data_IF_352828760472
#
_entry.id   IF_352828760472
#
_cell.length_a   1.000
_cell.length_b   1.000
_cell.length_c   1.000
_cell.angle_alpha   90.00
_cell.angle_beta   90.00
_cell.angle_gamma   90.00
#
_symmetry.space_group_name_H-M   'P 1'
#
loop_
_entity.id
_entity.type
_entity.pdbx_description
1 polymer ?
#
# COMPACT_ATOMS: atom_id res chain seq x y z
N UNK A 1 10.54 18.40 29.93
CA UNK A 1 11.67 18.15 28.24
C UNK A 1 10.25 17.66 27.68
N UNK A 2 9.52 18.19 26.95
CA UNK A 2 8.52 17.76 26.32
C UNK A 2 9.46 17.06 25.07
N UNK A 3 9.33 15.96 24.70
CA UNK A 3 10.19 14.97 23.83
C UNK A 3 9.48 15.78 22.10
N UNK A 4 10.53 16.31 21.85
CA UNK A 4 9.76 16.85 20.38
C UNK A 4 8.91 16.12 19.37
N UNK A 5 8.30 15.35 19.68
CA UNK A 5 6.79 14.68 18.94
C UNK A 5 5.85 15.83 19.11
N UNK A 6 5.64 15.63 17.61
CA UNK A 6 4.14 16.61 17.09
C UNK A 6 3.53 16.32 18.06
N UNK A 7 2.51 16.87 18.99
CA UNK A 7 0.91 17.24 19.09
C UNK A 7 -0.30 16.22 17.91
N UNK A 8 -0.38 15.53 19.25
CA UNK A 8 -1.35 14.16 18.55
C UNK A 8 -2.65 14.82 17.78
N UNK A 9 -2.67 16.02 17.66
CA UNK A 9 -3.72 17.28 16.77
C UNK A 9 -3.06 17.36 15.99
N UNK A 10 -1.95 17.77 15.96
CA UNK A 10 -1.13 17.85 14.37
C UNK A 10 -1.21 16.31 13.35
N UNK A 11 -0.69 15.55 14.16
CA UNK A 11 -0.41 14.15 13.69
C UNK A 11 -2.01 14.21 13.06
N UNK A 12 -3.12 13.89 13.62
CA UNK A 12 -4.34 13.57 13.44
C UNK A 12 -4.88 14.03 12.00
N UNK A 13 -4.27 15.63 11.83
CA UNK A 13 -4.59 16.87 11.54
C UNK A 13 -4.21 16.43 9.46
N UNK A 14 -2.63 16.21 9.71
CA UNK A 14 -1.74 15.50 8.75
C UNK A 14 -2.32 13.80 7.87
N UNK A 15 -3.17 12.89 9.27
CA UNK A 15 -3.56 11.69 8.24
C UNK A 15 -5.31 12.22 8.24
N UNK A 16 -5.71 13.14 8.55
CA UNK A 16 -7.07 13.38 8.27
C UNK A 16 -6.95 14.22 6.27
N UNK A 17 -6.01 14.64 6.17
CA UNK A 17 -6.05 15.39 5.00
C UNK A 17 -5.30 14.34 4.35
N UNK A 18 -4.53 13.53 4.51
CA UNK A 18 -3.90 12.64 3.48
C UNK A 18 -5.19 11.68 3.29
N UNK A 19 -6.05 11.77 4.24
CA UNK A 19 -7.29 10.35 3.69
C UNK A 19 -8.04 11.21 2.46
N UNK A 20 -8.29 12.18 2.85
CA UNK A 20 -9.03 13.11 2.17
C UNK A 20 -8.70 13.30 0.53
N UNK A 21 -7.53 13.11 0.54
CA UNK A 21 -6.65 13.48 -0.92
C UNK A 21 -6.55 12.19 -1.28
N UNK A 22 -6.27 11.06 -0.76
CA UNK A 22 -6.55 9.81 -0.91
C UNK A 22 -7.54 9.38 -1.39
N UNK A 23 -8.86 9.57 -0.80
CA UNK A 23 -10.50 9.61 -1.37
C UNK A 23 -10.85 10.14 -2.54
N UNK A 24 -10.10 10.95 -2.70
CA UNK A 24 -10.59 12.12 -4.24
C UNK A 24 -9.79 11.96 -4.39
N UNK A 25 -8.41 11.50 -4.70
CA UNK A 25 -7.95 10.52 -5.99
C UNK A 25 -8.06 9.57 -6.37
N UNK A 26 -8.79 8.67 -5.62
CA UNK A 26 -8.78 7.20 -5.77
C UNK A 26 -10.78 6.98 -6.11
N UNK A 27 -11.31 8.41 -6.13
CA UNK A 27 -12.83 8.35 -6.30
C UNK A 27 -13.12 8.75 -7.66
N UNK A 28 -11.82 8.95 -8.82
CA UNK A 28 -11.88 9.47 -9.87
C UNK A 28 -11.26 7.99 -10.80
N UNK A 29 -12.16 7.92 -11.87
CA UNK A 29 -11.48 6.83 -13.04
C UNK A 29 -10.43 7.47 -13.41
N UNK A 30 -9.03 6.79 -13.42
CA UNK A 30 -8.22 6.81 -13.51
C UNK A 30 -7.34 6.29 -15.19
N UNK A 31 -6.69 7.27 -16.36
CA UNK A 31 -5.86 6.52 -17.52
C UNK A 31 -5.00 6.23 -16.47
N UNK A 32 -4.07 5.10 -16.53
CA UNK A 32 -2.91 4.89 -15.87
C UNK A 32 -2.31 3.90 -17.49
N UNK A 33 -0.91 4.44 -17.82
CA UNK A 33 -0.23 3.71 -18.69
C UNK A 33 0.45 2.23 -18.19
N UNK A 34 0.47 1.10 -18.19
CA UNK A 34 1.27 -0.04 -17.99
C UNK A 34 2.62 0.44 -17.11
N UNK A 35 3.75 1.21 -17.28
CA UNK A 35 4.67 1.80 -17.27
C UNK A 35 4.57 2.38 -15.80
N UNK A 36 3.16 3.30 -16.21
CA UNK A 36 3.36 4.13 -14.48
C UNK A 36 2.65 3.28 -13.71
N UNK A 37 1.85 2.20 -13.51
CA UNK A 37 1.34 1.68 -12.68
C UNK A 37 2.42 0.48 -11.57
N UNK A 38 3.47 0.72 -11.97
CA UNK A 38 4.41 -0.14 -11.97
C UNK A 38 5.22 1.27 -10.41
N UNK A 39 5.17 1.99 -11.24
CA UNK A 39 6.00 3.26 -10.54
C UNK A 39 5.34 3.59 -8.97
N UNK A 40 3.99 3.35 -8.36
CA UNK A 40 3.36 3.22 -7.15
C UNK A 40 4.20 2.29 -6.31
N UNK A 41 4.11 0.84 -6.31
CA UNK A 41 4.60 -0.20 -5.75
C UNK A 41 6.47 0.19 -5.72
N UNK A 42 7.23 0.78 -6.62
CA UNK A 42 8.51 0.82 -6.66
C UNK A 42 8.78 1.91 -5.47
N UNK A 43 8.16 3.57 -5.47
CA UNK A 43 7.93 4.32 -4.50
C UNK A 43 7.71 3.58 -3.35
N UNK A 44 6.67 2.89 -3.17
CA UNK A 44 5.99 2.43 -1.64
C UNK A 44 7.28 1.55 -1.15
N UNK A 45 7.76 0.38 -1.94
CA UNK A 45 8.98 -0.34 -1.10
C UNK A 45 10.06 0.50 -0.77
N UNK A 46 10.58 1.67 -2.15
CA UNK A 46 11.79 2.27 -1.17
C UNK A 46 11.09 3.49 -0.14
N UNK A 47 10.87 3.46 -0.30
CA UNK A 47 9.73 4.45 1.51
C UNK A 47 9.58 3.46 2.61
N UNK A 48 9.08 2.27 2.07
CA UNK A 48 9.09 0.91 3.42
C UNK A 48 10.87 0.89 3.66
N UNK A 49 11.67 0.77 2.79
CA UNK A 49 13.09 -0.18 3.05
C UNK A 49 13.95 1.56 3.91
N UNK A 50 13.13 2.38 3.62
CA UNK A 50 13.94 3.62 4.67
C UNK A 50 13.79 3.98 5.54
N UNK A 51 12.12 3.77 6.01
CA UNK A 51 11.87 3.48 7.13
C UNK A 51 12.12 2.78 8.02
N UNK A 52 12.13 1.15 7.46
CA UNK A 52 12.79 -0.06 8.17
C UNK A 52 14.30 0.59 8.76
N UNK A 53 14.78 1.23 7.86
CA UNK A 53 16.37 1.10 8.00
C UNK A 53 16.43 2.35 9.05
N UNK A 54 15.82 3.38 8.53
CA UNK A 54 15.52 4.33 10.44
C UNK A 54 15.60 4.12 11.53
N UNK A 55 14.16 3.21 10.95
CA UNK A 55 14.20 2.52 13.07
C UNK A 55 14.93 1.40 13.39
N UNK A 56 15.72 1.08 12.78
CA UNK A 56 16.78 0.22 12.82
C UNK A 56 18.19 0.86 13.74
N UNK A 57 18.09 2.35 13.09
CA UNK A 57 19.21 2.88 13.48
C UNK A 57 19.28 3.82 15.27
N UNK A 58 17.65 3.71 15.27
CA UNK A 58 17.41 4.23 16.65
C UNK A 58 16.60 3.03 17.69
N UNK A 59 15.86 2.07 17.21
CA UNK A 59 15.82 0.59 18.07
C UNK A 59 16.37 -0.56 17.31
N UNK A 60 17.43 -0.79 17.49
CA UNK A 60 17.76 -2.42 17.08
C UNK A 60 16.79 -3.38 17.56
N UNK A 61 16.17 -3.94 16.38
CA UNK A 61 15.81 -5.38 16.80
C UNK A 61 16.29 -6.56 16.10
N UNK A 62 16.42 -7.33 16.33
CA UNK A 62 16.80 -8.36 15.61
C UNK A 62 16.18 -9.00 14.51
N UNK A 63 17.33 -9.09 13.67
CA UNK A 63 17.07 -9.50 12.01
C UNK A 63 15.60 -10.61 11.64
N UNK A 64 15.62 -11.45 12.32
CA UNK A 64 14.77 -12.87 12.36
C UNK A 64 13.16 -12.31 12.39
N UNK A 65 13.34 -11.08 13.61
CA UNK A 65 12.05 -10.91 14.06
C UNK A 65 11.60 -10.29 12.95
N UNK A 66 12.57 -8.93 12.32
CA UNK A 66 12.06 -8.18 11.17
C UNK A 66 11.68 -9.28 10.07
N UNK A 67 12.26 -10.28 9.87
CA UNK A 67 12.13 -10.99 8.54
C UNK A 67 10.71 -12.06 8.98
N UNK A 68 10.88 -12.65 9.73
CA UNK A 68 9.20 -13.00 9.85
C UNK A 68 7.99 -11.77 10.18
N UNK A 69 7.95 -11.28 10.63
CA UNK A 69 6.94 -9.53 10.43
C UNK A 69 7.29 -9.63 8.74
N UNK A 70 7.95 -9.15 8.08
CA UNK A 70 7.65 -8.96 6.79
C UNK A 70 7.33 -10.10 5.68
N UNK A 71 7.44 -11.08 6.27
CA UNK A 71 7.43 -12.46 5.35
C UNK A 71 5.54 -12.43 5.16
N UNK A 72 5.49 -12.60 7.14
CA UNK A 72 3.97 -12.52 7.12
C UNK A 72 3.19 -11.56 6.29
N UNK A 73 3.66 -10.04 6.82
CA UNK A 73 2.77 -9.36 6.06
C UNK A 73 2.82 -9.48 4.29
N UNK A 74 3.74 -9.84 4.08
CA UNK A 74 3.35 -10.01 2.86
C UNK A 74 2.89 -10.68 2.28
N UNK A 75 2.59 -12.07 2.73
CA UNK A 75 2.12 -13.55 2.45
C UNK A 75 0.42 -13.52 2.96
N UNK A 76 0.00 -12.47 3.78
CA UNK A 76 -1.19 -12.61 4.56
C UNK A 76 -1.81 -11.07 3.46
N UNK A 77 -0.58 -10.39 2.85
CA UNK A 77 -1.52 -9.26 1.90
C UNK A 77 -1.65 -10.19 0.39
N UNK A 78 -1.11 -10.80 -0.06
CA UNK A 78 -1.54 -11.90 -1.74
C UNK A 78 -3.00 -12.17 -1.45
N UNK A 79 -3.36 -12.36 -0.74
CA UNK A 79 -4.66 -12.69 -0.79
C UNK A 79 -5.97 -11.81 -0.78
N UNK A 80 -5.55 -10.78 -0.23
CA UNK A 80 -6.43 -9.66 -0.04
C UNK A 80 -5.91 -8.67 -1.61
N UNK A 81 -5.14 -8.83 -2.01
CA UNK A 81 -3.99 -8.47 -3.38
C UNK A 81 -4.92 -8.76 -4.51
N UNK A 82 -5.02 -10.24 -4.38
CA UNK A 82 -5.59 -11.26 -5.68
C UNK A 82 -7.58 -10.77 -5.55
N UNK A 83 -8.00 -10.43 -4.33
CA UNK A 83 -9.83 -10.04 -4.26
C UNK A 83 -9.62 -8.57 -4.93
N UNK A 84 -9.00 -7.63 -4.64
CA UNK A 84 -9.02 -6.13 -4.96
C UNK A 84 -8.60 -6.29 -6.39
N UNK A 85 -7.73 -7.03 -7.23
CA UNK A 85 -7.35 -6.91 -8.82
C UNK A 85 -8.69 -7.89 -9.41
N UNK A 86 -9.45 -8.85 -8.67
CA UNK A 86 -10.44 -9.17 -9.17
C UNK A 86 -11.37 -8.73 -9.61
N UNK A 87 -11.83 -7.85 -8.48
CA UNK A 87 -12.79 -6.80 -8.01
C UNK A 87 -12.38 -5.50 -9.04
N UNK A 88 -11.39 -5.23 -9.05
CA UNK A 88 -10.89 -3.92 -10.42
C UNK A 88 -11.69 -4.25 -11.36
N UNK A 89 -12.44 -3.12 -12.02
CA UNK A 89 -12.53 -2.86 -13.53
C UNK A 89 -11.60 -1.96 -14.21
N UNK A 90 -11.10 -3.00 -15.24
CA UNK A 90 -10.32 -2.69 -16.28
C UNK A 90 -10.84 -2.95 -17.83
N UNK A 91 -10.79 -1.22 -18.51
CA UNK A 91 -11.02 -1.11 -19.96
C UNK A 91 -10.24 -1.00 -20.76
N UNK A 92 -9.76 -1.96 -21.90
CA UNK A 92 -9.11 -1.17 -22.72
C UNK A 92 -9.50 0.08 -23.30
N UNK A 93 -8.41 1.19 -23.66
CA UNK A 93 -8.31 2.20 -24.56
C UNK A 93 -8.23 1.98 -25.79
N UNK A 94 -8.45 3.07 -26.88
CA UNK A 94 -8.06 3.31 -28.08
C UNK A 94 -6.28 3.40 -28.58
N UNK A 95 -5.88 3.69 -27.22
CA UNK A 95 -4.51 3.76 -27.02
C UNK A 95 -3.89 2.87 -26.62
N UNK A 96 -2.67 1.78 -27.22
CA UNK A 96 -1.92 0.86 -26.67
C UNK A 96 -1.23 0.98 -25.42
N UNK A 97 -1.09 0.15 -24.65
CA UNK A 97 -0.62 0.44 -23.56
C UNK A 97 -1.05 1.54 -21.99
N UNK A 98 -2.57 1.96 -22.64
CA UNK A 98 -3.31 2.52 -21.41
C UNK A 98 -4.49 1.92 -21.42
N UNK A 99 -4.90 2.16 -20.08
CA UNK A 99 -6.31 1.78 -19.61
C UNK A 99 -6.75 2.36 -18.74
N UNK A 100 -8.23 1.95 -18.62
CA UNK A 100 -8.98 2.95 -17.52
C UNK A 100 -9.12 2.09 -16.13
N UNK A 101 -8.94 2.21 -15.37
CA UNK A 101 -9.04 2.07 -14.19
C UNK A 101 -10.22 2.51 -13.22
N UNK A 102 -11.36 1.79 -13.18
CA UNK A 102 -12.49 1.92 -12.29
C UNK A 102 -11.93 2.43 -10.90
N UNK A 103 -12.92 3.18 -10.19
CA UNK A 103 -12.71 3.70 -9.03
C UNK A 103 -12.67 3.34 -8.26
N UNK A 104 -11.57 3.20 -7.57
CA UNK A 104 -11.07 1.78 -6.39
C UNK A 104 -11.30 3.03 -4.90
N UNK A 105 -12.52 3.15 -4.56
CA UNK A 105 -12.38 3.46 -2.77
C UNK A 105 -11.74 2.68 -2.06
N UNK A 106 -11.96 1.45 -2.22
CA UNK A 106 -11.40 0.19 -1.22
C UNK A 106 -9.98 0.24 -1.07
N UNK A 107 -9.32 1.27 -2.14
CA UNK A 107 -7.95 1.01 -1.82
C UNK A 107 -7.38 2.32 -0.73
N UNK A 108 -8.46 3.38 -0.59
CA UNK A 108 -8.22 4.55 0.28
C UNK A 108 -8.10 3.66 1.77
N UNK A 109 -9.19 3.26 1.44
CA UNK A 109 -10.10 2.65 2.75
C UNK A 109 -9.25 1.92 3.59
N UNK A 110 -8.07 0.76 2.32
CA UNK A 110 -7.00 0.01 3.03
C UNK A 110 -5.94 0.22 3.53
N UNK A 111 -5.25 1.69 2.86
CA UNK A 111 -4.90 2.57 2.86
C UNK A 111 -4.68 3.21 4.63
N UNK A 112 -6.10 4.02 5.12
CA UNK A 112 -6.49 4.58 5.85
C UNK A 112 -6.47 3.26 7.33
N UNK A 113 -7.19 1.78 6.93
CA UNK A 113 -7.00 1.35 8.16
C UNK A 113 -5.76 1.02 8.16
N UNK A 114 -4.47 0.32 7.60
CA UNK A 114 -3.32 0.06 7.92
C UNK A 114 -2.71 1.05 8.47
N UNK A 115 -2.41 2.48 8.34
CA UNK A 115 -1.71 3.62 9.06
C UNK A 115 -2.49 3.59 10.07
N UNK A 116 -3.90 3.63 10.11
CA UNK A 116 -4.52 3.88 11.44
C UNK A 116 -4.26 2.70 12.54
N UNK A 117 -4.33 1.29 11.70
CA UNK A 117 -3.78 0.13 12.87
C UNK A 117 -2.76 0.60 13.25
N UNK A 118 -1.25 1.00 12.72
CA UNK A 118 0.04 1.32 12.85
C UNK A 118 0.06 2.21 13.80
N UNK A 119 -0.92 3.39 13.66
CA UNK A 119 -0.60 4.44 14.84
C UNK A 119 -1.36 4.19 16.02
N UNK A 120 -2.00 3.10 15.83
CA UNK A 120 -2.50 2.64 17.23
C UNK A 120 -1.91 1.29 18.21
N UNK A 121 -1.15 0.90 17.26
CA UNK A 121 -0.19 -0.22 17.58
C UNK A 121 0.75 0.24 18.15
N UNK A 122 1.26 1.92 18.36
CA UNK A 122 2.46 2.34 18.69
C UNK A 122 1.95 3.13 19.81
N UNK A 123 0.66 3.26 19.90
CA UNK A 123 0.55 3.89 21.31
C UNK A 123 0.14 3.16 22.14
N UNK A 124 -0.38 1.41 21.40
CA UNK A 124 -0.89 0.91 22.40
C UNK A 124 -0.10 0.04 22.71
N UNK A 125 1.22 -0.06 22.75
CA UNK A 125 2.29 -0.99 22.77
C UNK A 125 3.77 0.15 22.99
N UNK A 126 3.73 1.07 23.33
CA UNK A 126 4.83 2.00 23.81
C UNK A 126 5.46 1.51 24.69
N UNK A 127 6.87 1.06 24.46
CA UNK A 127 8.30 0.43 25.38
C UNK A 127 7.42 -1.05 25.50
N UNK A 128 6.70 -1.20 24.23
CA UNK A 128 6.86 -3.16 24.08
C UNK A 128 8.02 -3.03 22.98
N UNK A 129 8.97 -4.62 22.89
CA UNK A 129 9.84 -4.22 21.64
C UNK A 129 8.83 -5.12 20.13
N UNK A 130 7.51 -5.07 20.28
CA UNK A 130 7.30 -5.88 19.38
C UNK A 130 6.21 -4.74 18.50
N UNK A 131 6.46 -3.67 18.88
CA UNK A 131 5.38 -2.38 18.53
C UNK A 131 6.24 -2.07 17.13
N UNK A 132 7.05 -2.03 16.81
CA UNK A 132 8.07 -1.41 15.49
C UNK A 132 7.74 -2.92 14.17
N UNK A 133 8.16 -4.21 14.80
CA UNK A 133 8.19 -5.20 14.04
C UNK A 133 6.74 -5.33 13.38
N UNK A 134 5.67 -5.11 14.33
CA UNK A 134 4.16 -5.24 13.95
C UNK A 134 4.02 -4.27 12.63
N UNK A 135 4.40 -2.80 13.22
CA UNK A 135 4.41 -1.68 12.12
C UNK A 135 5.07 -2.37 10.96
N UNK A 136 6.25 -2.67 10.55
CA UNK A 136 7.17 -3.30 9.79
C UNK A 136 6.28 -4.17 8.86
N UNK A 137 5.45 -5.29 9.52
CA UNK A 137 4.85 -6.26 9.00
C UNK A 137 3.29 -5.67 8.60
N UNK A 138 3.00 -4.76 8.67
CA UNK A 138 1.62 -3.91 8.43
C UNK A 138 2.31 -3.39 6.93
N UNK A 139 3.19 -2.79 6.74
CA UNK A 139 3.68 -2.06 5.74
C UNK A 139 3.71 -3.04 4.67
N UNK A 140 4.53 -4.19 4.94
CA UNK A 140 5.22 -5.55 4.14
C UNK A 140 3.21 -6.01 3.60
N UNK A 141 2.70 -5.90 4.85
CA UNK A 141 0.59 -6.40 3.88
C UNK A 141 0.76 -5.67 2.96
N UNK A 142 0.83 -4.07 3.03
CA UNK A 142 0.22 -2.95 2.38
C UNK A 142 1.42 -3.58 0.64
N UNK A 143 2.61 -3.88 0.94
CA UNK A 143 3.41 -4.03 -0.20
C UNK A 143 2.77 -5.16 -1.00
N UNK A 144 2.75 -6.65 -0.13
CA UNK A 144 2.15 -7.72 -0.62
C UNK A 144 0.83 -7.74 -1.70
N UNK A 145 -0.39 -7.13 -1.09
CA UNK A 145 -1.44 -6.73 -1.22
C UNK A 145 -1.37 -5.81 -2.80
N UNK A 146 -0.50 -4.89 -2.83
CA UNK A 146 -0.49 -3.81 -3.68
C UNK A 146 0.43 -3.98 -5.03
N UNK A 147 1.33 -5.07 -4.77
CA UNK A 147 2.39 -5.82 -6.31
C UNK A 147 0.91 -6.84 -6.64
N UNK A 148 0.63 -7.47 -5.94
CA UNK A 148 -0.52 -8.58 -6.11
C UNK A 148 -1.47 -8.04 -7.09
N UNK A 149 -2.11 -7.27 -6.24
CA UNK A 149 -3.40 -6.35 -7.13
C UNK A 149 -2.85 -6.00 -8.27
N UNK A 150 -1.84 -5.24 -8.41
CA UNK A 150 -1.64 -4.86 -10.28
C UNK A 150 -1.11 -5.83 -10.89
N UNK A 151 -0.66 -7.06 -10.45
CA UNK A 151 -0.38 -8.24 -11.10
C UNK A 151 -1.65 -8.82 -11.31
N UNK A 152 -2.46 -8.93 -11.00
CA UNK A 152 -3.92 -9.30 -11.35
C UNK A 152 -4.12 -8.42 -12.52
N UNK A 153 -4.37 -7.26 -12.15
CA UNK A 153 -5.01 -6.10 -13.50
C UNK A 153 -4.06 -6.13 -14.21
N UNK A 154 -2.84 -6.44 -14.29
CA UNK A 154 -2.04 -6.59 -15.66
C UNK A 154 -2.41 -7.87 -16.12
N UNK A 155 -2.58 -8.91 -15.71
CA UNK A 155 -3.30 -10.07 -16.47
C UNK A 155 -4.49 -9.66 -17.11
N UNK A 156 -5.06 -9.29 -16.79
CA UNK A 156 -6.80 -9.41 -17.28
C UNK A 156 -6.45 -7.70 -18.25
N UNK A 157 -5.74 -7.10 -17.93
CA UNK A 157 -5.26 -6.03 -19.80
C UNK A 157 -5.26 -6.96 -20.75
N UNK A 158 -3.73 -7.74 -20.35
CA UNK A 158 -3.32 -8.27 -21.54
C UNK A 158 -4.74 -9.56 -22.09
N UNK A 159 -5.02 -10.37 -21.01
CA UNK A 159 -6.06 -11.15 -21.92
C UNK A 159 -7.41 -10.19 -22.65
N UNK A 160 -7.46 -8.72 -22.00
CA UNK A 160 -8.28 -7.98 -23.28
C UNK A 160 -7.75 -7.80 -24.13
N UNK A 161 -6.19 -7.07 -24.19
CA UNK A 161 -5.41 -6.54 -25.73
C UNK A 161 -5.67 -7.85 -26.51
N UNK A 162 -5.10 -9.17 -26.29
CA UNK A 162 -5.56 -10.57 -26.85
C UNK A 162 -6.79 -10.61 -27.84
N UNK A 163 -8.30 -10.37 -26.96
CA UNK A 163 -9.34 -10.70 -27.58
C UNK A 163 -9.78 -9.32 -28.28
N UNK A 164 -9.11 -8.20 -28.58
CA UNK A 164 -8.85 -7.10 -29.54
C UNK A 164 -8.62 -7.27 -30.70
N UNK A 165 -6.99 -8.43 -30.33
CA UNK A 165 -6.15 -8.03 -31.80
C UNK A 165 -6.78 -9.42 -32.55
N UNK A 166 -7.94 -10.22 -32.18
CA UNK A 166 -8.10 -11.15 -32.84
C UNK A 166 -9.77 -10.78 -33.94
N UNK A 167 -10.31 -9.85 -33.84
CA UNK A 167 -11.11 -8.92 -34.47
C UNK A 167 -10.49 -8.33 -35.81
#
# INVERSE_FOLDING_TARGET
>A
MTNGQPPLTMTLLIYGVIAVLLIFRYSRPMRMSIARMWVGPVIFLALTGFAIWGEQQMTPTSPEIIALALGAGVVLGIPLGVLRGMHTTVRATDRPGVMYLGPSWIVAVIWLGAFSIRAGLRIAMTGSPYADPLGDGLLAFAIGMLVTSYYVIYRKYRSLEHQAGQI
#
